data_IF_906697130915
#
_entry.id   IF_906697130915
#
_cell.length_a   1.000
_cell.length_b   1.000
_cell.length_c   1.000
_cell.angle_alpha   90.00
_cell.angle_beta   90.00
_cell.angle_gamma   90.00
#
_symmetry.space_group_name_H-M   'P 1'
#
loop_
_entity.id
_entity.type
_entity.pdbx_description
1 polymer ?
#
# COMPACT_ATOMS: atom_id res chain seq x y z
N UNK A 1 -3.29 -26.21 -8.29
CA UNK A 1 -3.07 -25.63 -8.51
C UNK A 1 -3.55 -25.05 -7.98
N UNK A 2 -3.86 -24.29 -7.34
CA UNK A 2 -4.25 -23.71 -6.68
C UNK A 2 -4.59 -23.16 -6.37
N UNK A 3 -4.94 -23.10 -6.31
CA UNK A 3 -5.21 -22.67 -5.42
C UNK A 3 -5.16 -21.68 -4.21
N UNK A 4 -3.88 -21.32 -4.16
CA UNK A 4 -3.40 -20.85 -3.01
C UNK A 4 -3.46 -19.39 -3.00
N UNK A 5 -4.81 -18.81 -4.00
CA UNK A 5 -4.98 -17.25 -3.73
C UNK A 5 -6.41 -17.72 -3.20
N UNK A 6 -6.72 -18.57 -2.42
CA UNK A 6 -7.58 -18.52 -1.62
C UNK A 6 -7.64 -17.33 -0.07
N UNK A 7 -5.93 -16.96 -0.18
CA UNK A 7 -6.50 -15.83 0.85
C UNK A 7 -6.26 -14.76 -0.04
N UNK A 8 -7.14 -13.76 0.96
CA UNK A 8 -7.40 -12.41 0.73
C UNK A 8 -7.23 -11.27 1.96
N UNK A 9 -7.09 -10.61 2.26
CA UNK A 9 -6.96 -9.50 2.66
C UNK A 9 -7.98 -8.42 2.62
N UNK A 10 -8.48 -7.87 3.90
CA UNK A 10 -9.64 -7.68 3.99
C UNK A 10 -8.57 -6.05 4.60
N UNK A 11 -8.94 -4.69 3.82
CA UNK A 11 -8.14 -3.51 4.19
C UNK A 11 -9.65 -2.71 4.44
N UNK A 12 -10.02 -2.54 6.11
CA UNK A 12 -11.02 -1.41 6.81
C UNK A 12 -10.47 -0.32 6.99
N UNK A 13 -11.15 0.90 6.36
CA UNK A 13 -11.05 2.14 6.28
C UNK A 13 -12.13 2.80 6.93
N UNK A 14 -11.49 4.69 7.15
CA UNK A 14 -13.25 4.88 7.52
C UNK A 14 -13.95 5.07 7.08
N UNK A 15 -13.64 4.95 4.76
CA UNK A 15 -14.37 4.96 4.04
C UNK A 15 -15.25 3.41 3.68
N UNK A 16 -14.80 2.59 4.50
CA UNK A 16 -15.46 1.36 4.11
C UNK A 16 -14.25 0.18 3.86
N UNK A 17 -14.56 -1.19 3.22
CA UNK A 17 -13.83 -2.11 3.47
C UNK A 17 -13.41 -2.71 1.52
N UNK A 18 -12.25 -2.88 1.46
CA UNK A 18 -11.73 -3.06 0.59
C UNK A 18 -11.25 -4.62 0.25
N UNK A 19 -11.44 -5.71 -0.40
CA UNK A 19 -10.43 -6.49 -0.60
C UNK A 19 -9.28 -7.05 -1.61
N UNK A 20 -8.52 -7.46 -1.35
CA UNK A 20 -7.23 -7.73 -2.01
C UNK A 20 -6.56 -8.72 -2.11
N UNK A 21 -6.71 -9.41 -3.20
CA UNK A 21 -5.85 -10.75 -3.33
C UNK A 21 -4.36 -10.51 -3.87
N UNK A 22 -3.87 -11.82 -3.20
CA UNK A 22 -2.24 -11.61 -3.48
C UNK A 22 -1.74 -12.29 -4.46
N UNK A 23 -0.25 -12.19 -5.13
CA UNK A 23 -0.22 -13.06 -6.49
C UNK A 23 1.48 -13.42 -5.67
N UNK A 24 1.10 -14.60 -4.93
CA UNK A 24 1.92 -15.47 -4.32
C UNK A 24 3.17 -15.80 -5.59
N UNK A 25 2.66 -16.45 -6.76
CA UNK A 25 3.55 -16.62 -7.37
C UNK A 25 4.41 -16.31 -7.93
N UNK A 26 3.73 -14.69 -8.08
CA UNK A 26 4.74 -13.44 -8.72
C UNK A 26 5.53 -12.79 -7.72
N UNK A 27 5.23 -12.84 -6.28
CA UNK A 27 6.35 -11.89 -5.09
C UNK A 27 5.67 -12.90 -4.21
N UNK A 28 6.56 -13.60 -3.95
CA UNK A 28 6.12 -14.68 -2.69
C UNK A 28 6.64 -14.32 -1.37
N UNK A 29 8.03 -13.33 -1.81
CA UNK A 29 8.35 -12.99 -0.29
C UNK A 29 8.12 -12.02 0.33
N UNK A 30 7.37 -11.18 -0.53
CA UNK A 30 6.53 -9.56 -0.19
C UNK A 30 5.42 -10.10 0.32
N UNK A 31 4.51 -10.90 -0.77
CA UNK A 31 3.12 -11.71 -0.16
C UNK A 31 3.49 -12.27 1.64
N UNK A 32 4.23 -12.91 1.43
CA UNK A 32 4.43 -13.69 3.13
C UNK A 32 4.77 -12.35 3.67
N UNK A 33 5.40 -11.57 3.84
CA UNK A 33 5.59 -10.35 4.56
C UNK A 33 4.49 -9.83 4.89
N UNK A 34 3.73 -9.24 4.15
CA UNK A 34 2.52 -9.01 4.24
C UNK A 34 1.64 -9.35 5.11
N UNK A 35 1.63 -10.59 4.59
CA UNK A 35 0.40 -12.00 5.61
C UNK A 35 0.51 -11.44 6.95
N UNK A 36 2.44 -11.69 7.13
CA UNK A 36 2.94 -11.76 8.04
C UNK A 36 2.61 -10.70 9.61
N UNK A 37 2.96 -9.43 8.58
CA UNK A 37 2.28 -7.78 9.29
C UNK A 37 0.77 -7.97 9.57
N UNK A 38 0.06 -8.42 8.58
CA UNK A 38 -1.41 -8.12 8.99
C UNK A 38 -1.51 -9.36 9.73
N UNK A 39 -1.46 -10.62 10.03
CA UNK A 39 -1.52 -11.28 11.08
C UNK A 39 -0.82 -11.05 12.77
N UNK A 40 0.13 -9.88 12.66
CA UNK A 40 0.07 -9.42 13.77
C UNK A 40 -0.11 -8.17 14.45
N UNK A 41 -1.17 -8.08 13.90
CA UNK A 41 -2.33 -6.36 14.25
C UNK A 41 -1.06 -5.30 13.54
N UNK A 42 0.02 -5.58 12.64
CA UNK A 42 1.13 -4.29 12.57
C UNK A 42 0.60 -3.30 11.90
N UNK A 43 -0.27 -3.53 11.33
CA UNK A 43 -1.22 -2.71 10.26
C UNK A 43 -2.87 -1.86 10.78
N UNK A 44 -2.76 -2.40 11.87
CA UNK A 44 -4.29 -2.02 12.79
C UNK A 44 -3.78 -0.99 13.31
N UNK A 45 -5.00 0.27 12.96
CA UNK A 45 -4.57 1.36 13.38
C UNK A 45 -3.51 2.85 13.03
N UNK A 46 -2.95 2.23 11.63
CA UNK A 46 -2.27 2.72 10.54
C UNK A 46 -3.12 3.65 9.61
N UNK A 47 -2.82 4.82 9.28
CA UNK A 47 -3.73 5.47 7.89
C UNK A 47 -3.03 5.56 6.58
N UNK A 48 -3.72 6.01 5.71
CA UNK A 48 -3.23 6.24 4.42
C UNK A 48 -2.55 7.75 4.41
N UNK A 49 -1.36 7.54 4.66
CA UNK A 49 -0.38 9.42 4.95
C UNK A 49 -0.26 10.09 3.59
N UNK A 50 -0.54 9.52 2.51
CA UNK A 50 0.07 10.11 1.65
C UNK A 50 -1.12 9.75 0.67
N UNK A 51 -1.72 10.59 -0.02
CA UNK A 51 -2.31 10.48 -1.20
C UNK A 51 -2.50 11.39 -2.06
N UNK A 52 -1.74 11.31 -3.34
CA UNK A 52 -1.75 11.72 -4.76
C UNK A 52 -3.08 11.39 -5.70
N UNK A 53 -3.82 12.57 -5.81
CA UNK A 53 -4.54 12.18 -6.67
C UNK A 53 -4.89 11.93 -7.75
N UNK A 54 -5.42 11.09 -8.77
CA UNK A 54 -4.98 10.38 -9.99
C UNK A 54 -4.14 9.25 -10.05
N UNK A 55 -3.27 9.57 -9.07
CA UNK A 55 -2.08 8.22 -8.96
C UNK A 55 -2.02 7.10 -7.93
N UNK A 56 -1.74 7.69 -6.64
CA UNK A 56 -2.08 6.23 -5.72
C UNK A 56 -2.30 7.45 -4.29
N UNK A 57 -2.38 5.73 -3.73
CA UNK A 57 -2.64 6.37 -2.17
C UNK A 57 -1.63 5.06 -1.04
N UNK A 58 -1.23 5.85 -0.34
CA UNK A 58 0.31 5.01 0.03
C UNK A 58 -0.18 5.18 2.12
N UNK A 59 -0.26 4.17 2.24
CA UNK A 59 -0.30 3.74 3.79
C UNK A 59 0.63 2.38 4.16
N UNK A 60 0.18 2.47 5.55
CA UNK A 60 1.09 1.08 6.22
C UNK A 60 2.28 1.39 7.16
N UNK A 61 2.64 2.75 7.53
CA UNK A 61 3.86 3.22 8.35
C UNK A 61 3.01 3.73 9.52
N UNK A 62 4.46 2.48 10.69
CA UNK A 62 3.44 2.43 12.07
C UNK A 62 3.37 3.65 12.41
N UNK A 63 4.25 4.65 12.06
CA UNK A 63 3.99 5.99 12.84
C UNK A 63 2.90 6.23 12.58
N UNK A 64 2.05 6.15 11.96
CA UNK A 64 0.63 6.54 11.60
C UNK A 64 -0.17 6.20 12.92
N UNK A 65 0.34 5.53 13.73
CA UNK A 65 -0.68 4.93 14.56
C UNK A 65 -0.85 5.92 15.52
N UNK A 66 0.14 7.17 15.93
CA UNK A 66 0.45 8.09 16.41
C UNK A 66 0.43 9.29 15.96
N UNK A 67 -0.62 10.18 16.64
CA UNK A 67 -1.04 12.05 15.99
C UNK A 67 0.12 12.76 16.10
N UNK A 68 0.59 12.33 17.67
CA UNK A 68 2.29 13.16 18.01
C UNK A 68 3.39 12.98 17.04
N UNK A 69 3.40 11.88 16.06
CA UNK A 69 4.56 11.32 15.35
C UNK A 69 4.39 11.60 14.22
N UNK A 70 3.29 12.96 13.36
CA UNK A 70 3.14 13.42 12.44
C UNK A 70 3.91 13.87 11.68
N UNK A 71 5.26 14.83 12.00
CA UNK A 71 5.94 15.31 11.55
C UNK A 71 7.17 13.81 11.11
N UNK A 72 7.05 12.96 11.22
CA UNK A 72 7.82 11.68 11.20
C UNK A 72 7.05 10.42 10.05
N UNK A 73 5.83 10.82 9.82
CA UNK A 73 5.24 9.48 8.85
C UNK A 73 5.30 9.67 7.69
N UNK A 74 5.65 8.84 6.89
CA UNK A 74 6.49 8.31 6.02
C UNK A 74 7.77 7.38 6.46
N UNK A 75 8.18 7.60 7.53
CA UNK A 75 9.76 6.96 7.61
C UNK A 75 9.82 5.79 8.36
N UNK A 76 8.43 5.19 8.66
CA UNK A 76 8.35 3.92 9.31
C UNK A 76 8.70 3.29 9.04
N UNK A 77 9.16 1.85 9.37
CA UNK A 77 9.57 0.79 9.10
C UNK A 77 9.45 -0.47 9.44
N UNK A 78 9.19 -2.06 9.71
CA UNK A 78 9.16 -2.96 10.59
C UNK A 78 10.41 -3.12 11.28
N UNK A 79 11.26 -2.90 11.17
CA UNK A 79 12.90 -3.07 11.86
C UNK A 79 13.79 -4.08 10.86
N UNK A 80 12.86 -4.06 10.05
CA UNK A 80 14.23 -4.68 8.44
C UNK A 80 13.54 -4.21 7.31
N UNK A 81 13.74 -4.56 5.72
CA UNK A 81 13.74 -4.52 4.50
C UNK A 81 14.02 -5.64 3.86
N UNK A 82 13.00 -5.99 3.22
CA UNK A 82 13.00 -6.74 2.17
C UNK A 82 13.12 -6.79 0.72
N UNK A 83 13.85 -7.88 0.13
CA UNK A 83 14.31 -7.30 -1.48
C UNK A 83 13.43 -6.88 -2.15
N UNK A 84 13.55 -6.69 -3.25
CA UNK A 84 12.88 -6.08 -4.32
C UNK A 84 12.23 -7.72 -4.92
N UNK A 85 10.80 -7.95 -5.76
CA UNK A 85 10.53 -8.84 -6.44
C UNK A 85 10.16 -8.14 -7.90
N UNK A 86 10.74 -7.80 -8.60
CA UNK A 86 10.26 -6.95 -9.93
C UNK A 86 10.02 -7.99 -10.52
N UNK A 87 8.50 -7.63 -10.99
CA UNK A 87 7.70 -8.76 -12.71
C UNK A 87 7.43 -8.22 -13.44
N UNK A 88 6.57 -9.23 -14.67
CA UNK A 88 5.89 -8.25 -16.06
C UNK A 88 4.66 -7.57 -15.18
N UNK A 89 3.94 -8.05 -14.17
CA UNK A 89 2.99 -7.66 -13.82
C UNK A 89 2.81 -5.64 -13.84
N UNK A 90 1.64 -5.32 -14.62
CA UNK A 90 1.78 -3.85 -14.78
C UNK A 90 0.60 -3.22 -13.36
N UNK A 91 1.25 -2.11 -13.38
CA UNK A 91 0.67 -1.10 -12.19
C UNK A 91 -0.15 -0.26 -12.60
N UNK A 92 -1.36 -1.09 -12.77
CA UNK A 92 -2.86 -0.43 -13.03
C UNK A 92 -3.77 -0.43 -12.01
N UNK A 93 -4.86 0.30 -12.49
CA UNK A 93 -5.79 0.69 -11.08
C UNK A 93 -5.98 -0.25 -10.27
N UNK A 94 -5.87 -0.06 -8.89
CA UNK A 94 -6.21 -1.19 -7.69
C UNK A 94 -5.48 -2.23 -7.41
N UNK A 95 -3.86 -2.54 -8.20
CA UNK A 95 -2.48 -2.61 -7.86
C UNK A 95 -1.74 -2.17 -6.87
N UNK A 96 -1.44 -2.97 -5.84
CA UNK A 96 -0.99 -2.85 -4.58
C UNK A 96 0.39 -2.92 -4.82
N UNK A 97 1.28 -2.34 -4.48
CA UNK A 97 2.57 -2.10 -4.88
C UNK A 97 3.49 -1.71 -3.32
N UNK A 98 4.48 -2.02 -3.34
CA UNK A 98 5.74 -1.65 -1.97
C UNK A 98 6.52 -0.47 -2.64
N UNK A 99 6.16 0.60 -1.46
CA UNK A 99 6.68 1.60 -1.31
C UNK A 99 7.92 1.56 -0.87
N UNK A 100 8.88 2.21 -1.42
CA UNK A 100 10.54 1.79 -0.93
C UNK A 100 11.40 3.51 -1.42
N UNK A 101 12.58 3.70 -0.54
CA UNK A 101 13.43 4.74 -1.28
C UNK A 101 14.10 4.61 -2.33
N UNK A 102 15.16 5.45 -2.42
CA UNK A 102 16.16 4.70 -3.60
C UNK A 102 16.63 3.79 -3.72
N UNK A 103 16.69 2.99 -2.50
CA UNK A 103 17.42 1.91 -2.47
C UNK A 103 16.15 0.55 -2.69
N UNK A 104 16.37 -0.14 -4.34
CA UNK A 104 15.25 -1.37 -4.74
C UNK A 104 14.89 -2.27 -3.63
N UNK A 105 16.01 -2.09 -2.59
CA UNK A 105 15.61 -3.41 -1.75
C UNK A 105 15.37 -2.85 -0.43
N UNK A 106 14.94 -1.58 -0.10
CA UNK A 106 14.71 -0.84 1.02
C UNK A 106 13.51 -0.74 1.18
N UNK A 107 12.50 -1.73 0.82
CA UNK A 107 10.96 -1.81 1.24
C UNK A 107 10.79 -2.50 2.89
N UNK A 108 9.73 -2.67 3.43
CA UNK A 108 9.73 -2.91 4.75
C UNK A 108 8.12 -3.74 4.65
N UNK A 109 7.08 -1.90 5.27
CA UNK A 109 5.94 -2.23 5.71
C UNK A 109 5.28 -1.27 4.62
N UNK A 110 5.31 -0.48 4.16
CA UNK A 110 4.87 0.95 3.55
C UNK A 110 4.12 -0.15 2.30
N UNK A 111 3.36 0.60 1.46
CA UNK A 111 2.47 -0.02 0.62
C UNK A 111 1.73 1.54 -0.28
N UNK A 112 1.62 1.42 -1.43
CA UNK A 112 0.73 2.14 -2.40
C UNK A 112 -0.53 0.99 -3.03
N UNK A 113 -1.40 2.14 -3.28
CA UNK A 113 -2.76 0.97 -4.00
C UNK A 113 -2.60 2.45 -5.36
N UNK A 114 -2.71 1.78 -6.57
CA UNK A 114 -2.65 2.97 -7.91
C UNK A 114 -4.17 3.37 -7.99
N UNK A 115 -4.36 4.38 -8.34
CA UNK A 115 -5.44 4.89 -8.50
C UNK A 115 -5.52 4.89 -9.84
N UNK A 116 -5.01 4.46 -10.63
CA UNK A 116 -4.92 4.47 -12.31
C UNK A 116 -3.33 4.03 -13.08
N UNK A 117 -3.77 3.65 -13.81
CA UNK A 117 -2.44 3.01 -14.74
C UNK A 117 -1.24 4.09 -14.35
N UNK A 118 -0.18 3.27 -14.28
CA UNK A 118 1.36 3.74 -13.78
C UNK A 118 2.38 3.37 -14.28
N UNK A 119 2.68 3.34 -15.67
CA UNK A 119 3.34 2.21 -16.65
C UNK A 119 4.93 2.96 -15.95
N UNK A 120 5.25 3.82 -15.60
CA UNK A 120 6.42 4.56 -15.07
C UNK A 120 7.07 3.39 -14.15
N UNK A 121 6.40 2.97 -13.42
CA UNK A 121 6.48 2.47 -12.27
C UNK A 121 6.99 0.53 -12.42
N UNK A 122 6.54 0.40 -13.57
CA UNK A 122 6.79 -0.99 -14.01
C UNK A 122 7.83 -1.45 -13.90
N UNK A 123 7.76 -2.63 -13.21
CA UNK A 123 9.52 -3.15 -13.50
C UNK A 123 10.40 -2.35 -12.55
N UNK A 124 10.06 -1.67 -11.72
CA UNK A 124 10.62 -0.62 -10.95
C UNK A 124 10.24 -1.12 -9.28
N UNK A 125 9.21 -1.02 -8.91
CA UNK A 125 8.37 -1.65 -7.89
C UNK A 125 8.11 -3.24 -7.70
N UNK A 126 7.59 -3.54 -6.41
CA UNK A 126 7.32 -4.78 -6.32
C UNK A 126 5.82 -4.79 -6.64
N UNK A 127 5.16 -5.12 -7.12
CA UNK A 127 4.04 -5.12 -6.94
C UNK A 127 3.26 -6.85 -6.16
N UNK A 128 2.56 -6.60 -5.53
CA UNK A 128 2.05 -7.98 -5.20
C UNK A 128 0.29 -8.34 -4.87
N UNK A 129 0.09 -7.51 -5.36
CA UNK A 129 -1.64 -7.46 -5.47
C UNK A 129 -2.45 -7.34 -6.42
N UNK A 130 -4.08 -7.20 -6.46
CA UNK A 130 -4.58 -6.45 -6.56
C UNK A 130 -6.42 -6.19 -6.12
N UNK A 131 -6.64 -4.99 -5.82
CA UNK A 131 -8.00 -4.90 -5.59
C UNK A 131 -9.01 -5.89 -5.73
N UNK A 132 -9.70 -6.37 -5.68
CA UNK A 132 -11.07 -7.19 -6.20
C UNK A 132 -12.22 -6.87 -5.87
N UNK A 133 -12.78 -6.21 -4.83
CA UNK A 133 -13.77 -5.25 -4.28
C UNK A 133 -12.79 -4.09 -3.36
N UNK A 134 -14.33 -3.32 -3.67
CA UNK A 134 -13.96 -1.89 -3.09
C UNK A 134 -13.57 -1.59 -3.70
N UNK A 135 -13.92 -1.38 -5.17
CA UNK A 135 -13.34 -0.21 -6.00
C UNK A 135 -13.46 1.22 -5.66
N UNK A 136 -14.87 1.60 -5.17
CA UNK A 136 -15.37 3.02 -4.75
C UNK A 136 -15.07 3.39 -3.97
N UNK A 137 -14.60 2.86 -3.05
CA UNK A 137 -13.93 3.08 -1.33
C UNK A 137 -12.80 3.59 -1.94
N UNK A 138 -11.68 2.42 -3.12
CA UNK A 138 -10.44 3.50 -3.31
C UNK A 138 -10.83 4.78 -3.88
N UNK A 139 -11.63 4.90 -4.55
CA UNK A 139 -11.83 6.04 -5.36
C UNK A 139 -12.44 7.34 -4.57
N UNK A 140 -12.87 6.84 -3.33
CA UNK A 140 -13.00 7.86 -2.19
C UNK A 140 -12.13 8.16 -1.14
N UNK A 141 -11.41 7.46 -1.03
CA UNK A 141 -9.64 7.85 -0.25
C UNK A 141 -9.07 8.07 -1.34
N UNK A 142 -8.82 8.10 -2.33
CA UNK A 142 -8.14 9.18 -3.48
C UNK A 142 -8.98 10.20 -3.57
N UNK A 143 -9.91 10.25 -3.27
CA UNK A 143 -10.43 12.11 -3.65
C UNK A 143 -10.54 13.12 -2.30
N UNK A 144 -9.99 12.38 -1.01
CA UNK A 144 -9.89 13.08 0.33
C UNK A 144 -9.37 14.47 -0.01
N UNK A 145 -10.03 15.25 1.04
CA UNK A 145 -8.97 16.63 0.47
C UNK A 145 -7.52 16.50 1.45
N UNK A 146 -6.64 17.37 0.69
CA UNK A 146 -5.63 17.21 1.31
C UNK A 146 -4.49 18.69 1.19
N UNK A 147 -3.89 18.74 2.89
CA UNK A 147 -3.79 20.08 3.59
C UNK A 147 -2.50 20.85 2.74
N UNK A 148 -2.06 20.22 1.71
CA UNK A 148 -0.63 20.34 1.05
C UNK A 148 -1.22 20.65 -0.15
N UNK A 149 0.06 21.16 -1.26
CA UNK A 149 -0.04 21.10 -2.33
C UNK A 149 0.70 19.76 -2.92
N UNK A 150 1.02 19.80 -4.36
CA UNK A 150 1.40 19.10 -5.03
C UNK A 150 1.63 17.87 -4.57
N UNK A 151 2.53 16.83 -4.85
CA UNK A 151 2.49 15.58 -4.72
C UNK A 151 2.53 14.20 -3.63
N UNK A 152 2.57 13.50 -2.81
CA UNK A 152 2.42 13.40 -1.42
C UNK A 152 2.08 14.50 -0.43
N UNK A 153 0.85 14.72 -0.92
CA UNK A 153 0.18 15.61 0.50
C UNK A 153 -0.79 14.76 1.11
N UNK A 154 -0.56 15.36 2.54
CA UNK A 154 -1.23 14.51 4.01
C UNK A 154 -3.16 14.85 3.83
N UNK A 155 -3.67 13.49 3.98
CA UNK A 155 -5.40 14.12 4.17
C UNK A 155 -5.05 14.92 5.39
N UNK A 156 -6.37 15.79 5.11
CA UNK A 156 -6.69 16.65 6.42
C UNK A 156 -7.04 15.86 7.21
N UNK A 157 -7.76 14.67 7.34
CA UNK A 157 -8.67 13.82 8.04
C UNK A 157 -7.73 12.51 7.98
N UNK A 158 -7.53 11.89 9.63
CA UNK A 158 -7.07 10.50 9.25
C UNK A 158 -7.67 9.71 8.47
N UNK A 159 -7.25 8.50 7.22
CA UNK A 159 -8.12 7.76 6.93
C UNK A 159 -7.27 6.84 7.01
#
# INVERSE_FOLDING_TARGET
MSKTNEEVAVISTSKGEMVVEFWPDVTPKTVENFKKLANDAFYDGTCFHRIVKGFMIQGGDPLTKDPSEEGRWGTGDPGYKIEAEFSDQKHVKGVLSMARSSDPDSAGCQFFICLKAASFLDGQYTCFGELIKGEDILESLGDVDCGGEGEGSRPEERQ
#
